data_IF_730740036101
#
_entry.id   IF_730740036101
#
_cell.length_a   1.000
_cell.length_b   1.000
_cell.length_c   1.000
_cell.angle_alpha   90.00
_cell.angle_beta   90.00
_cell.angle_gamma   90.00
#
_symmetry.space_group_name_H-M   'P 1'
#
loop_
_entity.id
_entity.type
_entity.pdbx_description
1 polymer ?
#
# COMPACT_ATOMS: atom_id res chain seq x y z
N UNK A 1 -9.98 0.88 -15.96
CA UNK A 1 -10.88 1.42 -14.51
C UNK A 1 -11.78 2.54 -14.49
N UNK A 2 -13.31 2.40 -14.52
CA UNK A 2 -14.28 3.35 -14.12
C UNK A 2 -14.34 3.21 -12.65
N UNK A 3 -13.47 3.92 -11.94
CA UNK A 3 -13.93 4.19 -10.81
C UNK A 3 -14.57 5.63 -10.47
N UNK A 4 -15.83 6.06 -10.80
CA UNK A 4 -16.63 6.67 -10.31
C UNK A 4 -16.71 6.91 -8.91
N UNK A 5 -16.47 8.27 -8.20
CA UNK A 5 -16.64 8.69 -7.03
C UNK A 5 -17.62 8.47 -6.25
N UNK A 6 -18.64 7.35 -6.96
CA UNK A 6 -20.22 7.19 -5.46
C UNK A 6 -19.87 5.54 -5.90
N UNK A 7 -18.95 5.05 -5.81
CA UNK A 7 -19.03 3.26 -6.13
C UNK A 7 -19.06 2.76 -4.76
N UNK A 8 -20.18 2.33 -3.99
CA UNK A 8 -20.52 1.45 -2.79
C UNK A 8 -19.56 0.53 -2.29
N UNK A 9 -19.21 0.16 -1.50
CA UNK A 9 -18.48 -0.97 -1.12
C UNK A 9 -19.55 -2.09 -1.33
N UNK A 10 -20.44 -2.12 -0.90
CA UNK A 10 -21.27 -3.53 -1.57
C UNK A 10 -21.23 -3.95 -3.34
N UNK A 11 -20.95 -3.23 -4.05
CA UNK A 11 -21.03 -2.79 -5.34
C UNK A 11 -19.52 -3.15 -5.80
N UNK A 12 -18.59 -3.18 -4.91
CA UNK A 12 -17.05 -3.80 -5.41
C UNK A 12 -17.22 -5.20 -5.68
N UNK A 13 -16.70 -5.80 -6.99
CA UNK A 13 -16.79 -6.85 -7.30
C UNK A 13 -15.12 -7.50 -6.69
N UNK A 14 -15.40 -8.73 -6.39
CA UNK A 14 -14.39 -9.05 -5.42
C UNK A 14 -12.56 -9.05 -6.55
N UNK A 15 -13.03 -9.12 -7.67
CA UNK A 15 -11.66 -9.31 -8.13
C UNK A 15 -11.19 -7.43 -8.58
N UNK A 16 -11.88 -6.68 -8.80
CA UNK A 16 -11.44 -5.40 -8.49
C UNK A 16 -10.86 -4.93 -7.03
N UNK A 17 -11.43 -5.25 -5.62
CA UNK A 17 -10.50 -5.61 -4.76
C UNK A 17 -9.21 -5.97 -4.66
N UNK A 18 -9.28 -7.29 -5.24
CA UNK A 18 -7.95 -8.11 -5.60
C UNK A 18 -7.29 -7.22 -6.37
N UNK A 19 -7.38 -6.64 -7.30
CA UNK A 19 -6.35 -5.96 -8.35
C UNK A 19 -6.18 -4.65 -7.20
N UNK A 20 -6.59 -3.86 -6.92
CA UNK A 20 -6.22 -2.91 -6.11
C UNK A 20 -5.22 -2.98 -4.79
N UNK A 21 -5.67 -4.16 -3.89
CA UNK A 21 -5.08 -4.69 -3.27
C UNK A 21 -3.50 -4.97 -3.61
N UNK A 22 -3.41 -6.06 -4.62
CA UNK A 22 -2.50 -6.81 -4.73
C UNK A 22 -1.37 -5.74 -5.74
N UNK A 23 -1.87 -4.79 -6.37
CA UNK A 23 -0.74 -3.59 -6.69
C UNK A 23 -0.49 -2.61 -5.74
N UNK A 24 -1.07 -2.16 -4.81
CA UNK A 24 -0.97 -1.21 -4.16
C UNK A 24 -0.08 -1.65 -3.01
N UNK A 25 -0.80 -2.72 -2.19
CA UNK A 25 0.11 -3.54 -0.95
C UNK A 25 1.15 -4.20 -1.14
N UNK A 26 0.98 -5.30 -2.24
CA UNK A 26 1.27 -6.46 -2.81
C UNK A 26 2.45 -6.16 -3.60
N UNK A 27 2.73 -5.14 -4.16
CA UNK A 27 3.91 -4.31 -5.10
C UNK A 27 4.32 -3.92 -3.82
N UNK A 28 4.63 -3.04 -3.00
CA UNK A 28 5.03 -2.31 -2.04
C UNK A 28 5.50 -3.23 -1.27
N UNK A 29 4.83 -4.57 -0.53
CA UNK A 29 5.31 -5.38 0.11
C UNK A 29 6.73 -6.47 -0.39
N UNK A 30 6.85 -6.83 -2.13
CA UNK A 30 7.46 -7.24 -2.72
C UNK A 30 8.45 -5.83 -2.92
N UNK A 31 8.97 -5.20 -3.34
CA UNK A 31 9.44 -3.90 -3.13
C UNK A 31 10.38 -4.00 -1.50
N UNK A 32 9.57 -4.20 -0.77
CA UNK A 32 10.34 -3.58 0.56
C UNK A 32 11.50 -4.91 1.08
N UNK A 33 10.71 -6.18 0.03
CA UNK A 33 11.37 -7.32 0.51
C UNK A 33 12.41 -7.69 -0.32
N UNK A 34 12.46 -7.22 -1.27
CA UNK A 34 14.05 -7.47 -1.72
C UNK A 34 14.49 -6.05 -1.95
N UNK A 35 14.60 -4.97 -1.22
CA UNK A 35 15.05 -3.65 -1.25
C UNK A 35 15.67 -3.87 0.18
N UNK A 36 15.18 -3.92 1.25
CA UNK A 36 16.07 -4.80 2.87
C UNK A 36 16.81 -5.70 2.67
N UNK A 37 16.82 -6.74 1.95
CA UNK A 37 17.73 -7.68 1.19
C UNK A 37 18.81 -7.31 0.51
N UNK A 38 18.50 -6.32 -0.04
CA UNK A 38 20.17 -5.90 -0.52
C UNK A 38 20.51 -4.46 0.38
N UNK A 39 20.00 -4.10 1.03
CA UNK A 39 20.45 -3.32 1.91
C UNK A 39 21.26 -3.72 3.23
N UNK A 40 20.58 -4.69 3.22
CA UNK A 40 21.50 -5.77 4.59
C UNK A 40 22.82 -6.33 3.85
N UNK A 41 22.69 -6.35 2.68
CA UNK A 41 24.36 -6.89 2.25
C UNK A 41 25.70 -5.94 1.93
N UNK A 42 24.71 -4.42 1.73
CA UNK A 42 25.67 -3.45 0.76
C UNK A 42 26.52 -2.85 2.42
N UNK A 43 27.85 -2.15 2.39
CA UNK A 43 28.09 -1.84 2.75
C UNK A 43 27.95 -0.19 3.41
N UNK A 44 26.88 0.23 2.68
CA UNK A 44 26.18 1.47 2.34
C UNK A 44 25.13 1.55 3.09
N UNK A 45 24.57 2.90 3.94
CA UNK A 45 23.10 3.15 4.14
C UNK A 45 22.75 3.20 3.06
N UNK A 46 20.87 3.69 3.55
CA UNK A 46 20.06 3.78 2.55
C UNK A 46 19.11 4.03 3.03
N UNK A 47 18.18 4.46 2.30
CA UNK A 47 16.57 4.97 2.84
C UNK A 47 15.57 4.19 1.89
N UNK A 48 14.28 3.76 2.37
CA UNK A 48 13.64 3.30 1.90
C UNK A 48 12.01 4.02 1.92
N UNK A 49 11.69 4.72 0.88
CA UNK A 49 10.62 5.58 0.86
C UNK A 49 9.46 5.22 0.01
N UNK A 50 8.26 4.52 0.81
CA UNK A 50 7.16 4.55 0.48
C UNK A 50 5.92 5.06 0.10
N UNK A 51 4.97 5.83 -0.83
CA UNK A 51 4.19 6.38 -1.25
C UNK A 51 2.67 6.04 -0.60
N UNK A 52 2.40 6.50 0.21
CA UNK A 52 0.99 6.47 0.46
C UNK A 52 0.46 7.89 -0.03
N UNK A 53 -1.14 7.80 0.97
CA UNK A 53 -2.52 9.07 0.18
C UNK A 53 -2.92 9.23 1.39
N UNK A 54 -3.28 10.71 1.85
CA UNK A 54 -3.87 11.33 2.72
C UNK A 54 -5.11 10.46 3.14
N UNK A 55 -5.91 10.06 2.01
CA UNK A 55 -7.19 8.71 1.73
C UNK A 55 -6.71 8.08 2.68
N UNK A 56 -5.49 7.37 2.81
CA UNK A 56 -5.28 6.60 3.61
C UNK A 56 -5.14 6.70 5.24
N UNK A 57 -5.41 7.87 5.71
CA UNK A 57 -5.32 8.27 7.04
C UNK A 57 -7.26 8.95 7.26
N UNK A 58 -7.79 9.56 6.32
CA UNK A 58 -9.36 9.81 6.77
C UNK A 58 -10.09 8.97 5.54
N UNK A 59 -11.03 9.15 5.22
CA UNK A 59 -12.44 7.77 4.73
C UNK A 59 -12.53 8.87 3.60
N UNK A 60 -12.03 8.35 2.31
CA UNK A 60 -13.12 9.39 1.39
C UNK A 60 -14.14 8.41 0.42
N UNK A 61 -15.28 9.59 0.17
CA UNK A 61 -16.20 8.77 -0.64
C UNK A 61 -15.37 8.09 -1.89
N UNK A 62 -16.02 6.72 -2.60
CA UNK A 62 -15.83 6.46 -3.63
C UNK A 62 -14.32 5.21 -3.66
N UNK A 63 -13.99 5.79 -2.44
CA UNK A 63 -12.58 4.67 -2.48
C UNK A 63 -12.20 4.19 -1.19
N UNK A 64 -13.11 3.88 -1.22
CA UNK A 64 -12.85 2.48 0.33
C UNK A 64 -12.05 1.99 0.64
N UNK A 65 -11.48 1.01 -1.03
CA UNK A 65 -10.80 -0.25 -0.96
C UNK A 65 -9.27 0.33 -1.65
N UNK A 66 -9.24 1.75 -2.13
CA UNK A 66 -8.10 2.16 -2.17
C UNK A 66 -7.67 3.21 -1.01
N UNK A 67 -8.21 3.57 -0.54
CA UNK A 67 -8.30 4.45 0.96
C UNK A 67 -7.68 2.95 2.33
N UNK A 68 -7.99 1.61 2.07
CA UNK A 68 -7.41 0.53 3.06
C UNK A 68 -6.28 0.07 2.33
N UNK A 69 -5.93 -0.02 0.97
CA UNK A 69 -4.73 -0.08 0.22
C UNK A 69 -3.65 0.55 1.17
N UNK A 70 -3.82 2.66 0.48
CA UNK A 70 -3.16 3.04 1.31
C UNK A 70 -2.83 3.17 2.78
N UNK A 71 -3.79 3.15 3.53
CA UNK A 71 -3.60 2.53 4.81
C UNK A 71 -2.63 1.68 5.35
N UNK A 72 -2.63 0.76 4.69
CA UNK A 72 -2.01 -0.67 5.00
C UNK A 72 -0.83 -0.34 4.58
N UNK A 73 0.14 0.41 3.33
CA UNK A 73 1.34 0.61 3.20
C UNK A 73 1.56 1.40 3.88
N UNK A 74 1.04 2.31 4.99
CA UNK A 74 1.24 3.40 5.97
C UNK A 74 1.90 2.78 6.86
N UNK A 75 1.40 2.02 7.72
CA UNK A 75 1.29 0.77 8.83
C UNK A 75 2.52 -0.11 8.00
N UNK A 76 2.52 -1.06 6.86
CA UNK A 76 3.53 -1.94 6.68
C UNK A 76 5.00 -0.77 6.89
N UNK A 77 4.74 0.14 6.10
CA UNK A 77 6.28 0.98 6.18
C UNK A 77 7.02 1.42 7.87
N UNK A 78 5.76 1.68 8.33
CA UNK A 78 5.85 1.81 9.92
C UNK A 78 6.51 0.71 10.45
N UNK A 79 5.65 -0.65 10.36
CA UNK A 79 6.18 -1.87 11.09
C UNK A 79 7.28 -2.22 10.25
N UNK A 80 7.86 -2.48 9.36
CA UNK A 80 8.93 -2.91 8.90
C UNK A 80 10.32 -2.33 9.33
N UNK A 81 10.49 -0.80 9.77
CA UNK A 81 11.66 -0.12 10.24
C UNK A 81 11.67 -0.88 11.80
N UNK A 82 10.85 -1.62 12.24
CA UNK A 82 10.91 -2.14 13.87
C UNK A 82 11.97 -2.99 14.72
N UNK A 83 12.73 -3.70 13.50
CA UNK A 83 13.71 -4.69 13.66
C UNK A 83 14.95 -4.11 12.81
N UNK A 84 15.05 -2.97 12.47
CA UNK A 84 16.40 -2.78 11.88
C UNK A 84 16.78 -0.66 12.14
#
# INVERSE_FOLDING_TARGET
MHASSDTKLADIVRKDFDCIVNINLGGIYNCIKYEIAQMLKQSNKGVIVNCFSQSGVVGLVGVSVYTKSKHAVFRLTKCSVLKY
#
